data_IF_464878182323
#
_entry.id   IF_464878182323
#
_cell.length_a   1.000
_cell.length_b   1.000
_cell.length_c   1.000
_cell.angle_alpha   90.00
_cell.angle_beta   90.00
_cell.angle_gamma   90.00
#
_symmetry.space_group_name_H-M   'P 1'
#
loop_
_entity.id
_entity.type
_entity.pdbx_description
1 polymer ?
#
# COMPACT_ATOMS: atom_id res chain seq x y z
N UNK A 1 12.59 -0.08 -5.93
CA UNK A 1 13.98 0.40 -5.04
C UNK A 1 14.21 -0.70 -3.78
N UNK A 2 15.42 -1.39 -4.33
CA UNK A 2 15.41 -3.02 -3.54
C UNK A 2 17.23 -2.55 -2.79
N UNK A 3 17.11 -2.50 -1.52
CA UNK A 3 17.88 -2.45 -0.54
C UNK A 3 18.11 -1.47 0.15
N UNK A 4 17.31 -0.39 0.35
CA UNK A 4 17.40 0.58 1.28
C UNK A 4 17.35 0.22 2.72
N UNK A 5 18.09 0.31 3.44
CA UNK A 5 18.38 0.22 5.13
C UNK A 5 16.87 1.11 5.73
N UNK A 6 16.28 0.65 6.01
CA UNK A 6 14.79 0.95 7.15
C UNK A 6 15.19 1.70 8.23
N UNK A 7 15.78 3.08 8.09
CA UNK A 7 16.38 3.97 8.81
C UNK A 7 14.90 4.84 9.39
N UNK A 8 15.27 5.42 10.63
CA UNK A 8 14.28 6.78 10.44
C UNK A 8 13.89 7.32 9.52
N UNK A 9 14.93 7.91 9.16
CA UNK A 9 14.88 9.01 8.00
C UNK A 9 13.94 8.23 6.77
N UNK A 10 14.35 7.22 6.41
CA UNK A 10 13.45 6.93 5.05
C UNK A 10 12.18 6.55 5.80
N UNK A 11 11.80 6.31 7.00
CA UNK A 11 10.55 5.99 7.11
C UNK A 11 9.72 7.05 7.33
N UNK A 12 9.79 7.85 7.94
CA UNK A 12 9.80 9.54 7.79
C UNK A 12 9.24 9.74 6.48
N UNK A 13 10.65 9.93 5.20
CA UNK A 13 10.26 9.68 4.30
C UNK A 13 8.80 9.18 3.22
N UNK A 14 8.93 7.58 3.93
CA UNK A 14 7.32 6.68 3.58
C UNK A 14 5.86 7.28 3.97
N UNK A 15 6.73 7.65 5.50
CA UNK A 15 5.03 8.54 5.70
C UNK A 15 4.67 9.68 5.07
N UNK A 16 5.54 10.54 4.93
CA UNK A 16 5.67 11.82 3.82
C UNK A 16 4.98 11.35 2.66
N UNK A 17 5.26 10.63 2.15
CA UNK A 17 4.98 10.05 0.57
C UNK A 17 3.43 9.45 0.59
N UNK A 18 3.05 8.77 1.25
CA UNK A 18 1.75 7.90 1.49
C UNK A 18 1.03 9.06 2.19
N UNK A 19 1.00 9.58 3.35
CA UNK A 19 0.17 11.36 3.76
C UNK A 19 0.28 11.83 2.67
N UNK A 20 0.45 12.05 1.46
CA UNK A 20 0.24 13.45 0.00
C UNK A 20 -0.27 12.32 -0.72
N UNK A 21 -0.15 11.16 -1.26
CA UNK A 21 -0.51 10.11 -1.83
C UNK A 21 -2.32 9.60 -1.53
N UNK A 22 -2.52 9.76 -0.13
CA UNK A 22 -4.27 9.64 0.57
C UNK A 22 -4.67 10.95 0.27
N UNK A 23 -3.62 12.20 0.51
CA UNK A 23 -4.27 13.10 0.16
C UNK A 23 -4.71 13.41 -0.99
N UNK A 24 -3.95 12.98 -2.27
CA UNK A 24 -4.57 13.57 -3.24
C UNK A 24 -5.80 12.69 -3.87
N UNK A 25 -5.84 10.94 -3.25
CA UNK A 25 -6.91 10.72 -3.48
C UNK A 25 -8.34 11.31 -2.86
N UNK A 26 -8.23 12.18 -1.57
CA UNK A 26 -8.82 12.42 -1.13
C UNK A 26 -9.73 14.06 -1.77
N UNK A 27 -8.47 14.45 -2.24
CA UNK A 27 -9.30 15.67 -3.04
C UNK A 27 -9.68 15.98 -4.12
N UNK A 28 -9.57 14.43 -4.80
CA UNK A 28 -10.93 13.95 -6.08
C UNK A 28 -11.76 13.31 -5.56
N UNK A 29 -12.25 12.83 -3.78
CA UNK A 29 -13.25 12.62 -3.58
C UNK A 29 -13.49 10.83 -3.03
N UNK A 30 -12.03 10.37 -3.59
CA UNK A 30 -11.78 8.95 -3.65
C UNK A 30 -11.23 9.07 -2.50
N UNK A 31 -11.21 7.33 -2.08
CA UNK A 31 -10.50 7.33 -0.99
C UNK A 31 -10.41 5.14 -0.66
N UNK A 32 -8.94 4.83 -0.70
CA UNK A 32 -8.64 3.63 -0.31
C UNK A 32 -9.80 2.99 0.33
N UNK A 33 -9.71 1.68 -0.42
CA UNK A 33 -10.60 0.84 1.03
C UNK A 33 -9.85 0.66 2.45
N UNK A 34 -10.53 0.22 3.48
CA UNK A 34 -9.80 0.31 4.90
C UNK A 34 -8.78 -0.40 4.97
N UNK A 35 -8.59 -1.65 4.32
CA UNK A 35 -8.25 -2.79 4.08
C UNK A 35 -6.71 -2.03 3.25
N UNK A 36 -6.44 -1.50 2.17
CA UNK A 36 -5.49 -0.87 1.77
C UNK A 36 -4.52 0.24 2.06
N UNK A 37 -5.66 1.09 3.24
CA UNK A 37 -5.10 1.98 3.87
C UNK A 37 -4.01 1.53 5.07
N UNK A 38 -4.94 0.61 5.42
CA UNK A 38 -4.03 -0.69 6.84
C UNK A 38 -2.62 -0.67 6.66
N UNK A 39 -2.69 -1.13 4.35
CA UNK A 39 -1.05 -2.24 3.76
C UNK A 39 -0.58 -0.54 4.01
N UNK A 40 -0.70 0.49 3.59
CA UNK A 40 -0.02 1.82 3.41
C UNK A 40 0.64 1.88 4.93
N UNK A 41 0.13 1.62 5.60
CA UNK A 41 0.92 2.28 7.11
C UNK A 41 1.65 1.04 7.67
N UNK A 42 1.31 -0.09 7.34
CA UNK A 42 2.25 -1.03 7.48
C UNK A 42 3.56 -1.06 6.60
N UNK A 43 3.34 -0.59 5.33
CA UNK A 43 4.56 0.26 4.59
C UNK A 43 5.37 1.30 5.45
N UNK A 44 4.51 2.40 6.24
CA UNK A 44 5.28 3.45 6.97
C UNK A 44 6.10 2.97 7.91
N UNK A 45 5.39 1.60 8.89
CA UNK A 45 6.36 1.48 9.91
C UNK A 45 6.97 0.26 9.70
N UNK A 46 7.24 0.04 8.16
CA UNK A 46 8.42 -0.72 7.79
C UNK A 46 8.18 -2.61 8.30
N UNK A 47 6.37 -2.83 8.67
CA UNK A 47 6.38 -4.11 8.28
C UNK A 47 6.14 -4.68 7.17
N UNK A 48 5.90 -3.40 5.99
CA UNK A 48 6.20 -3.87 4.53
C UNK A 48 7.77 -3.33 4.32
N UNK A 49 8.25 -4.30 4.30
CA UNK A 49 9.95 -3.26 4.03
C UNK A 49 9.90 -2.91 2.59
N UNK A 50 9.58 -3.25 1.43
CA UNK A 50 9.25 -3.04 0.32
C UNK A 50 8.35 -2.49 -0.38
N UNK A 51 8.39 -1.61 -1.75
CA UNK A 51 7.15 -0.84 -2.77
C UNK A 51 6.62 -1.72 -3.26
N UNK A 52 7.47 -2.86 -3.41
CA UNK A 52 7.18 -4.32 -4.55
C UNK A 52 6.00 -5.64 -3.68
N UNK A 53 6.48 -5.37 -2.57
CA UNK A 53 5.92 -6.06 -1.44
C UNK A 53 4.53 -5.58 -1.38
N UNK A 54 4.68 -3.94 -1.25
CA UNK A 54 3.02 -3.64 -0.92
C UNK A 54 2.39 -3.48 -2.15
N UNK A 55 2.51 -3.54 -3.15
CA UNK A 55 1.98 -3.66 -4.46
C UNK A 55 1.65 -5.14 -4.82
N UNK A 56 1.93 -6.12 -4.64
CA UNK A 56 1.55 -7.49 -4.39
C UNK A 56 0.39 -7.77 -3.33
N UNK A 57 0.37 -6.99 -2.11
CA UNK A 57 -0.40 -7.62 -0.98
C UNK A 57 -1.69 -6.17 -1.68
N UNK A 58 -1.85 -5.24 -2.55
CA UNK A 58 -2.93 -4.37 -2.94
C UNK A 58 -3.14 -5.12 -4.17
N UNK A 59 -2.26 -5.83 -5.05
CA UNK A 59 -3.11 -6.49 -6.23
C UNK A 59 -3.95 -7.80 -5.23
N UNK A 60 -3.54 -8.43 -4.53
CA UNK A 60 -3.95 -9.45 -3.76
C UNK A 60 -5.54 -8.94 -3.21
N UNK A 61 -5.47 -7.95 -2.83
CA UNK A 61 -6.52 -7.41 -1.71
C UNK A 61 -7.88 -7.00 -3.19
N UNK A 62 -7.20 -6.23 -4.31
CA UNK A 62 -8.06 -5.77 -5.79
C UNK A 62 -8.55 -6.99 -6.40
N UNK A 63 -7.91 -8.19 -6.86
CA UNK A 63 -8.18 -8.97 -7.25
C UNK A 63 -7.66 -10.64 -6.99
N UNK A 64 -8.04 -10.37 -5.45
CA UNK A 64 -8.00 -11.74 -4.84
C UNK A 64 -8.89 -12.78 -4.83
N UNK A 65 -10.14 -12.81 -5.38
CA UNK A 65 -10.82 -13.49 -5.60
C UNK A 65 -11.52 -13.94 -7.02
N UNK A 66 -10.45 -14.11 -7.71
CA UNK A 66 -10.62 -14.67 -9.43
C UNK A 66 -10.42 -16.19 -9.27
N UNK A 67 -10.36 -16.36 -8.48
CA UNK A 67 -10.53 -18.28 -8.26
C UNK A 67 -11.39 -18.87 -8.09
N UNK A 68 -12.78 -18.61 -8.42
CA UNK A 68 -14.18 -19.06 -8.49
C UNK A 68 -14.54 -18.69 -9.81
N UNK A 69 -13.72 -19.05 -10.79
CA UNK A 69 -14.37 -18.93 -12.28
C UNK A 69 -15.84 -19.84 -12.06
N UNK A 70 -17.21 -19.25 -11.92
CA UNK A 70 -18.30 -19.70 -12.64
C UNK A 70 -18.20 -20.66 -13.65
N UNK A 71 -18.04 -22.13 -13.47
CA UNK A 71 -18.29 -22.98 -14.66
C UNK A 71 -19.95 -23.04 -14.88
N UNK A 72 -20.60 -22.70 -16.15
CA UNK A 72 -21.87 -23.02 -16.40
C UNK A 72 -22.41 -24.35 -15.89
#
# INVERSE_FOLDING_TARGET
>A
MSGEELTPEVLARREYHVRNALASFALEGEYPSKEAEALFYKFVSGEIETIEELRKQIDLLEYGDEGKKWQP
#
